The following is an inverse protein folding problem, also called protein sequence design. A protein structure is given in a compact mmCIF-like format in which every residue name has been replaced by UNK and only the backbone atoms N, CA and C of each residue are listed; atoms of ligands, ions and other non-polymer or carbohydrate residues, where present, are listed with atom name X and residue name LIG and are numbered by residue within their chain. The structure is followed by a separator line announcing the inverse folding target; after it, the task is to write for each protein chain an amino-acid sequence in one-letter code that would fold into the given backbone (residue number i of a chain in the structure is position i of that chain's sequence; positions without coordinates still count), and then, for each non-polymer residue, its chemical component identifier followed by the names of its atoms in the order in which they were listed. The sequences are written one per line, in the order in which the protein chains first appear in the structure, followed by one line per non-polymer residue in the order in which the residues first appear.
data_IF_774081011366
#
_entry.id   IF_774081011366
#
_cell.length_a   1.000
_cell.length_b   1.000
_cell.length_c   1.000
_cell.angle_alpha   90.00
_cell.angle_beta   90.00
_cell.angle_gamma   90.00
#
_symmetry.space_group_name_H-M   'P 1'
#
loop_
_entity.id
_entity.type
_entity.pdbx_description
1 polymer ?
#
# COMPACT_ATOMS: atom_id res chain seq x y z
N UNK A 1 8.78 43.65 9.37
CA UNK A 1 8.37 42.51 8.71
C UNK A 1 9.63 41.34 8.92
N UNK A 2 10.90 41.91 9.31
CA UNK A 2 12.04 41.40 9.80
C UNK A 2 11.52 39.85 10.64
N UNK A 3 10.61 39.97 11.45
CA UNK A 3 11.02 38.60 12.34
C UNK A 3 10.07 37.79 11.93
N UNK A 4 9.41 37.64 10.95
CA UNK A 4 8.54 36.60 10.15
C UNK A 4 9.16 36.18 9.47
N UNK A 5 9.94 37.10 8.92
CA UNK A 5 11.56 36.06 7.57
C UNK A 5 12.02 35.52 8.86
N UNK A 6 12.72 35.79 9.92
CA UNK A 6 13.54 34.81 10.73
C UNK A 6 12.78 33.81 10.81
N UNK A 7 11.25 33.88 11.46
CA UNK A 7 10.44 32.50 12.04
C UNK A 7 10.02 31.32 10.91
N UNK A 8 10.33 31.92 9.57
CA UNK A 8 10.29 31.12 8.25
C UNK A 8 11.43 30.60 8.33
N UNK A 9 12.42 31.45 8.55
CA UNK A 9 14.19 30.95 8.33
C UNK A 9 13.97 29.68 9.34
N UNK A 10 13.85 29.97 10.65
CA UNK A 10 13.68 28.68 11.68
C UNK A 10 13.15 27.56 11.55
N UNK A 11 11.82 27.22 11.05
CA UNK A 11 11.09 26.89 10.71
C UNK A 11 11.13 25.86 9.67
N UNK A 12 12.10 26.45 8.19
CA UNK A 12 12.53 25.10 7.60
C UNK A 12 13.66 24.25 7.82
N UNK A 13 14.61 25.19 8.96
CA UNK A 13 15.54 24.24 9.58
C UNK A 13 15.52 23.50 10.45
N UNK A 14 14.27 23.43 11.12
CA UNK A 14 13.82 22.75 12.19
C UNK A 14 13.05 21.45 10.92
N UNK A 15 11.83 21.67 10.05
CA UNK A 15 11.24 20.46 9.15
C UNK A 15 12.72 19.89 8.40
N UNK A 16 14.18 20.40 7.70
CA UNK A 16 14.85 19.63 7.07
C UNK A 16 15.62 18.76 8.58
N UNK A 17 15.64 19.47 9.67
CA UNK A 17 16.19 18.19 10.99
C UNK A 17 15.46 17.14 10.87
N UNK A 18 13.75 17.26 11.10
CA UNK A 18 13.37 16.24 11.26
C UNK A 18 12.88 15.35 10.28
N UNK A 19 13.37 15.96 8.54
CA UNK A 19 13.18 14.88 7.87
C UNK A 19 13.88 13.93 7.55
N UNK A 20 15.34 14.40 8.69
CA UNK A 20 16.48 13.30 8.12
C UNK A 20 16.12 12.05 9.62
N UNK A 21 15.40 12.54 10.61
CA UNK A 21 14.83 11.26 11.11
C UNK A 21 13.80 10.30 10.39
N UNK A 22 13.66 10.38 9.76
CA UNK A 22 12.59 9.96 8.77
C UNK A 22 13.66 8.75 8.09
N UNK A 23 13.58 7.85 8.93
CA UNK A 23 14.55 6.69 8.03
C UNK A 23 13.53 5.87 7.00
N UNK A 24 13.68 6.11 5.94
CA UNK A 24 13.35 5.27 4.48
C UNK A 24 13.99 4.14 4.61
N UNK A 25 12.95 2.89 4.36
CA UNK A 25 13.50 1.75 3.92
C UNK A 25 14.39 1.42 3.11
N UNK A 26 14.94 0.50 3.18
CA UNK A 26 16.19 0.53 1.74
C UNK A 26 15.19 -0.27 0.73
N UNK A 27 15.38 0.05 -0.56
CA UNK A 27 15.19 0.11 -1.89
C UNK A 27 14.62 -1.78 -1.83
N UNK A 28 15.62 -2.27 -1.11
CA UNK A 28 15.16 -4.16 -1.03
C UNK A 28 14.53 -4.06 -0.40
N UNK A 29 13.74 -3.99 0.52
CA UNK A 29 12.61 -3.95 1.87
C UNK A 29 11.86 -3.95 0.67
N UNK A 30 11.65 -2.55 0.36
CA UNK A 30 10.58 -2.05 -0.53
C UNK A 30 9.83 -3.20 -1.54
N UNK A 31 11.34 -3.57 -2.13
CA UNK A 31 10.91 -4.45 -3.20
C UNK A 31 10.36 -5.57 -3.09
N UNK A 32 11.23 -6.63 -1.82
CA UNK A 32 10.68 -7.35 -1.17
C UNK A 32 8.88 -7.93 -0.55
N UNK A 33 8.86 -6.50 -0.07
CA UNK A 33 7.40 -6.86 0.66
C UNK A 33 6.48 -6.03 -0.94
N UNK A 34 6.86 -5.19 -1.55
CA UNK A 34 5.91 -5.28 -2.74
C UNK A 34 5.43 -6.44 -3.96
N UNK A 35 7.03 -7.64 -3.59
CA UNK A 35 6.55 -8.78 -4.29
C UNK A 35 5.77 -9.42 -3.97
N UNK A 36 6.13 -9.54 -2.52
CA UNK A 36 5.10 -10.35 -1.31
C UNK A 36 4.11 -10.05 -1.34
N UNK A 37 3.52 -8.94 -1.43
CA UNK A 37 2.17 -8.41 -1.48
C UNK A 37 1.44 -9.15 -3.06
N UNK A 38 2.07 -8.65 -3.81
CA UNK A 38 1.69 -8.90 -5.26
C UNK A 38 1.71 -10.54 -5.61
N UNK A 39 2.31 -11.45 -4.93
CA UNK A 39 2.21 -12.64 -4.84
C UNK A 39 0.53 -13.30 -3.84
N UNK A 40 0.72 -12.53 -2.54
CA UNK A 40 -0.64 -12.78 -1.85
C UNK A 40 -1.77 -12.35 -2.41
N UNK A 41 -2.11 -11.28 -3.16
CA UNK A 41 -3.25 -10.47 -3.66
C UNK A 41 -3.57 -11.54 -5.11
N UNK A 42 -2.78 -11.65 -6.04
CA UNK A 42 -3.02 -13.08 -7.08
C UNK A 42 -3.22 -14.22 -6.60
N UNK A 43 -2.88 -14.96 -5.26
CA UNK A 43 -3.14 -15.99 -5.26
C UNK A 43 -4.61 -16.42 -4.71
N UNK A 44 -5.14 -14.50 -3.69
CA UNK A 44 -6.11 -14.83 -3.28
C UNK A 44 -7.31 -14.44 -4.21
N UNK A 45 -7.45 -13.49 -5.44
CA UNK A 45 -7.97 -13.24 -6.39
C UNK A 45 -8.37 -14.36 -7.41
N UNK A 46 -6.91 -15.30 -7.00
CA UNK A 46 -7.43 -16.79 -8.18
C UNK A 46 -8.31 -17.88 -7.20
N UNK A 47 -8.30 -18.11 -6.19
CA UNK A 47 -9.14 -18.54 -4.81
C UNK A 47 -10.61 -18.33 -4.91
N UNK A 48 -10.75 -16.91 -4.99
CA UNK A 48 -12.03 -15.98 -5.32
C UNK A 48 -12.14 -16.60 -6.37
N UNK A 49 -11.95 -16.35 -7.45
CA UNK A 49 -12.54 -16.06 -9.09
C UNK A 49 -13.21 -17.85 -9.20
N UNK A 50 -12.29 -18.99 -8.31
CA UNK A 50 -12.72 -20.83 -8.47
C UNK A 50 -13.74 -20.61 -7.60
N UNK A 51 -13.82 -20.27 -6.05
CA UNK A 51 -15.43 -20.34 -5.67
C UNK A 51 -16.11 -19.62 -5.90
N UNK A 52 -16.07 -18.25 -6.60
CA UNK A 52 -17.35 -17.79 -7.19
C UNK A 52 -17.86 -18.33 -8.55
N UNK A 53 -16.80 -18.91 -9.05
CA UNK A 53 -17.38 -19.85 -10.34
C UNK A 53 -17.95 -20.79 -9.83
N UNK A 54 -17.50 -22.24 -8.86
CA UNK A 54 -17.75 -22.79 -8.40
C UNK A 54 -19.34 -22.76 -7.98
N UNK A 55 -19.62 -21.50 -6.81
CA UNK A 55 -20.96 -21.11 -6.36
C UNK A 55 -22.09 -20.96 -7.93
N UNK A 56 -21.03 -20.02 -8.93
CA UNK A 56 -22.06 -19.95 -9.84
C UNK A 56 -22.50 -20.95 -10.56
N UNK A 57 -21.89 -22.13 -10.67
CA UNK A 57 -22.04 -23.30 -11.40
C UNK A 57 -23.53 -24.22 -10.45
N UNK A 58 -23.00 -24.08 -8.77
CA UNK A 58 -23.46 -24.92 -8.35
C UNK A 58 -25.40 -24.55 -8.11
N UNK A 59 -25.44 -23.04 -8.01
CA UNK A 59 -26.56 -22.37 -8.25
C UNK A 59 -27.22 -22.54 -9.94
N UNK A 60 -26.58 -22.47 -10.93
CA UNK A 60 -27.08 -22.83 -11.95
C UNK A 60 -27.89 -24.46 -11.86
N UNK A 61 -27.09 -25.24 -11.27
CA UNK A 61 -27.90 -26.86 -11.16
C UNK A 61 -28.40 -26.78 -10.00
N UNK A 62 -28.68 -25.69 -9.48
CA UNK A 62 -30.08 -25.88 -8.26
C UNK A 62 -31.20 -25.09 -8.44
N UNK A 63 -30.95 -24.39 -9.18
CA UNK A 63 -32.19 -23.42 -9.92
C UNK A 63 -32.87 -23.77 -11.03
N UNK A 64 -32.11 -25.39 -11.75
CA UNK A 64 -32.40 -25.31 -13.05
C UNK A 64 -32.22 -24.87 -14.07
N UNK A 65 -32.18 -23.07 -14.18
CA UNK A 65 -31.11 -23.25 -15.66
C UNK A 65 -29.96 -23.41 -15.80
#
# INVERSE_FOLDING_TARGET
MADVTKGIMKFYREVKAEMKKVTWPTREQVTQYTTLILVLIASMTLIFWLADSLFVFLLRKILGV
#
